data_IF_258399543701
#
_entry.id   IF_258399543701
#
_cell.length_a   1.000
_cell.length_b   1.000
_cell.length_c   1.000
_cell.angle_alpha   90.00
_cell.angle_beta   90.00
_cell.angle_gamma   90.00
#
_symmetry.space_group_name_H-M   'P 1'
#
loop_
_entity.id
_entity.type
_entity.pdbx_description
1 polymer ?
#
# COMPACT_ATOMS: atom_id res chain seq x y z
N UNK A 1 -17.93 -25.93 -15.71
CA UNK A 1 -16.67 -25.71 -15.58
C UNK A 1 -15.95 -25.53 -15.18
N UNK A 2 -15.97 -26.07 -13.56
CA UNK A 2 -14.71 -25.86 -12.76
C UNK A 2 -13.70 -26.86 -13.02
N UNK A 3 -14.48 -28.14 -13.66
CA UNK A 3 -13.16 -29.48 -13.82
C UNK A 3 -11.99 -28.95 -14.85
N UNK A 4 -12.02 -28.17 -15.32
CA UNK A 4 -11.44 -27.70 -16.54
C UNK A 4 -10.06 -26.71 -15.62
N UNK A 5 -10.31 -26.04 -14.66
CA UNK A 5 -9.26 -25.28 -13.43
C UNK A 5 -8.76 -26.00 -12.62
N UNK A 6 -8.55 -27.41 -12.57
CA UNK A 6 -7.88 -28.33 -11.53
C UNK A 6 -6.39 -28.88 -12.35
N UNK A 7 -5.69 -27.98 -12.87
CA UNK A 7 -4.17 -28.46 -13.87
C UNK A 7 -4.15 -29.16 -11.98
N UNK A 8 -2.94 -30.20 -12.41
CA UNK A 8 -2.23 -30.66 -11.18
C UNK A 8 -1.36 -29.90 -10.40
N UNK A 9 -0.60 -28.76 -11.65
CA UNK A 9 -0.02 -27.47 -11.01
C UNK A 9 -0.62 -26.55 -10.81
N UNK A 10 -2.09 -26.20 -10.95
CA UNK A 10 -2.53 -25.24 -10.13
C UNK A 10 -2.95 -25.71 -8.59
N UNK A 11 -3.38 -26.91 -8.31
CA UNK A 11 -3.00 -27.67 -6.84
C UNK A 11 -2.08 -27.85 -5.98
N UNK A 12 -0.91 -27.95 -6.76
CA UNK A 12 0.43 -27.53 -6.28
C UNK A 12 0.90 -26.40 -5.67
N UNK A 13 0.83 -25.46 -6.57
CA UNK A 13 1.02 -24.01 -6.58
C UNK A 13 0.06 -23.43 -5.15
N UNK A 14 -1.27 -23.96 -5.06
CA UNK A 14 -1.79 -23.18 -4.03
C UNK A 14 -1.61 -24.18 -3.25
N UNK A 15 -1.10 -25.31 -2.74
CA UNK A 15 -0.33 -25.92 -1.30
C UNK A 15 0.67 -25.33 -1.39
N UNK A 16 1.22 -24.91 -1.76
CA UNK A 16 2.96 -24.49 -1.86
C UNK A 16 2.52 -22.85 -1.05
N UNK A 17 1.06 -22.06 -1.69
CA UNK A 17 0.96 -20.82 -1.33
C UNK A 17 0.36 -21.15 -0.07
N UNK A 18 -0.55 -22.04 0.47
CA UNK A 18 -0.74 -22.44 1.69
C UNK A 18 0.54 -22.86 2.85
N UNK A 19 1.19 -23.37 2.25
CA UNK A 19 2.70 -24.00 3.26
C UNK A 19 3.20 -23.01 3.41
N UNK A 20 3.53 -22.06 2.63
CA UNK A 20 4.41 -20.71 2.74
C UNK A 20 4.10 -19.81 4.15
N UNK A 21 2.39 -19.54 3.70
CA UNK A 21 1.27 -19.02 4.92
C UNK A 21 1.73 -19.49 5.91
N UNK A 22 1.25 -20.93 6.18
CA UNK A 22 1.57 -21.56 7.39
C UNK A 22 3.16 -21.44 8.04
N UNK A 23 4.09 -21.53 6.97
CA UNK A 23 5.16 -21.54 7.71
C UNK A 23 5.69 -19.68 8.69
N UNK A 24 5.39 -19.19 7.22
CA UNK A 24 5.28 -17.72 8.27
C UNK A 24 4.24 -17.16 9.53
N UNK A 25 3.26 -17.83 9.23
CA UNK A 25 2.27 -17.45 10.65
C UNK A 25 3.49 -18.69 11.79
N UNK A 26 3.45 -20.06 11.64
CA UNK A 26 4.46 -20.65 12.82
C UNK A 26 5.82 -19.95 12.85
N UNK A 27 6.65 -19.17 11.87
CA UNK A 27 7.50 -18.57 12.50
C UNK A 27 6.88 -17.31 13.29
N UNK A 28 6.20 -16.02 13.28
CA UNK A 28 5.79 -15.25 13.71
C UNK A 28 5.58 -16.01 15.15
N UNK A 29 5.08 -17.23 15.11
CA UNK A 29 4.35 -17.86 16.42
C UNK A 29 5.86 -18.07 17.19
N UNK A 30 6.72 -18.66 16.48
CA UNK A 30 8.34 -18.87 17.46
C UNK A 30 8.84 -17.69 18.02
N UNK A 31 8.92 -17.19 17.22
CA UNK A 31 9.91 -15.16 17.54
C UNK A 31 8.83 -14.51 17.58
N UNK A 32 8.18 -13.96 18.65
CA UNK A 32 6.87 -12.84 18.41
C UNK A 32 8.19 -11.73 18.31
N UNK A 33 9.08 -11.93 19.66
CA UNK A 33 9.10 -10.17 19.64
C UNK A 33 10.18 -10.37 18.47
N UNK A 34 10.90 -10.89 17.75
CA UNK A 34 11.47 -10.83 16.98
C UNK A 34 10.83 -10.29 15.47
N UNK A 35 9.66 -10.47 15.11
CA UNK A 35 8.65 -10.45 14.60
C UNK A 35 8.43 -8.88 14.56
N UNK A 36 7.93 -8.34 15.99
CA UNK A 36 7.26 -7.39 15.74
C UNK A 36 7.92 -5.78 15.85
N UNK A 37 9.81 -6.75 16.26
CA UNK A 37 10.86 -5.84 16.12
C UNK A 37 11.21 -5.31 14.68
N UNK A 38 10.40 -6.20 13.81
CA UNK A 38 10.81 -6.05 12.12
C UNK A 38 9.59 -6.17 11.17
N UNK A 39 8.58 -6.01 12.28
CA UNK A 39 7.67 -6.04 11.11
C UNK A 39 7.10 -5.33 10.02
N UNK A 40 7.61 -4.30 10.07
CA UNK A 40 7.75 -3.67 8.67
C UNK A 40 8.33 -3.91 7.55
N UNK A 41 9.00 -4.51 7.76
CA UNK A 41 10.12 -5.38 6.45
C UNK A 41 9.40 -6.90 6.50
N UNK A 42 9.34 -7.74 7.79
CA UNK A 42 8.66 -8.85 7.21
C UNK A 42 7.39 -8.78 6.79
N UNK A 43 6.49 -8.07 7.09
CA UNK A 43 5.00 -8.43 6.43
C UNK A 43 5.07 -7.78 5.13
N UNK A 44 5.80 -6.56 4.56
CA UNK A 44 5.30 -6.19 3.16
C UNK A 44 6.30 -7.81 2.63
N UNK A 45 7.73 -8.39 2.95
CA UNK A 45 8.20 -9.65 1.98
C UNK A 45 7.47 -10.66 2.14
N UNK A 46 6.67 -11.05 3.15
CA UNK A 46 5.76 -12.21 3.05
C UNK A 46 5.12 -11.87 1.96
N UNK A 47 4.04 -10.35 1.93
CA UNK A 47 3.31 -10.18 0.70
C UNK A 47 4.07 -10.23 -0.55
N UNK A 48 4.84 -9.63 -0.51
CA UNK A 48 5.12 -9.86 -2.00
C UNK A 48 5.58 -11.16 -2.57
N UNK A 49 6.22 -11.90 -1.66
CA UNK A 49 6.47 -12.95 -2.02
C UNK A 49 5.47 -14.05 -2.40
N UNK A 50 4.04 -13.81 -1.62
CA UNK A 50 2.50 -14.12 -2.49
C UNK A 50 2.58 -13.99 -3.70
N UNK A 51 2.54 -12.52 -3.79
CA UNK A 51 1.91 -11.97 -5.60
C UNK A 51 2.88 -12.36 -6.21
N UNK A 52 4.21 -12.55 -5.61
CA UNK A 52 5.09 -13.12 -7.20
C UNK A 52 5.32 -14.25 -7.79
N UNK A 53 4.22 -15.13 -6.64
CA UNK A 53 3.63 -16.17 -7.32
C UNK A 53 3.18 -16.50 -8.74
N UNK A 54 3.07 -16.99 -9.85
CA UNK A 54 2.86 -17.10 -10.93
C UNK A 54 0.35 -17.10 -11.37
N UNK A 55 0.38 -18.45 -10.24
CA UNK A 55 -0.85 -18.00 -10.12
C UNK A 55 -1.79 -17.22 -9.70
N UNK A 56 -0.90 -16.52 -8.86
CA UNK A 56 -2.07 -14.98 -8.35
C UNK A 56 -1.64 -13.97 -9.85
N UNK A 57 -1.21 -13.68 -10.66
CA UNK A 57 -0.63 -13.33 -11.87
C UNK A 57 -1.59 -13.95 -12.73
N UNK A 58 -1.88 -15.25 -13.14
CA UNK A 58 -2.21 -16.22 -13.96
C UNK A 58 -4.35 -15.51 -14.18
N UNK A 59 -4.96 -15.13 -15.10
CA UNK A 59 -6.21 -14.68 -15.27
C UNK A 59 -7.02 -15.77 -15.77
N UNK A 60 -8.14 -15.79 -15.81
CA UNK A 60 -9.32 -16.79 -16.04
C UNK A 60 -9.21 -18.08 -15.15
N UNK A 61 -8.23 -18.11 -13.57
CA UNK A 61 -8.00 -18.76 -12.81
C UNK A 61 -8.58 -18.38 -11.76
N UNK A 62 -8.87 -19.20 -11.00
CA UNK A 62 -9.60 -18.61 -9.14
C UNK A 62 -10.53 -17.40 -9.33
N UNK A 63 -10.30 -16.03 -8.71
CA UNK A 63 -11.04 -15.31 -8.38
C UNK A 63 -11.35 -14.31 -10.03
N UNK A 64 -10.12 -14.94 -10.91
CA UNK A 64 -10.23 -14.19 -11.83
C UNK A 64 -11.55 -14.66 -12.35
N UNK A 65 -11.97 -15.80 -12.74
CA UNK A 65 -13.17 -16.23 -12.96
C UNK A 65 -14.53 -15.54 -12.60
N UNK A 66 -14.78 -14.90 -11.29
CA UNK A 66 -16.05 -14.09 -11.43
C UNK A 66 -15.70 -13.00 -12.51
N UNK A 67 -14.92 -12.52 -12.72
CA UNK A 67 -14.74 -11.89 -13.93
C UNK A 67 -15.76 -12.43 -15.57
N UNK A 68 -15.96 -13.20 -15.78
CA UNK A 68 -16.38 -14.14 -16.62
C UNK A 68 -17.81 -13.75 -16.91
N UNK A 69 -18.30 -13.43 -15.53
CA UNK A 69 -19.86 -13.39 -15.57
C UNK A 69 -20.27 -11.60 -15.92
N UNK A 70 -21.65 -11.83 -16.62
CA UNK A 70 -22.01 -10.69 -16.93
C UNK A 70 -22.68 -9.72 -15.74
N UNK A 71 -22.34 -8.55 -16.49
CA UNK A 71 -23.02 -7.14 -14.96
C UNK A 71 -24.89 -7.57 -14.75
N UNK A 72 -24.83 -7.22 -13.18
CA UNK A 72 -25.93 -7.06 -13.10
C UNK A 72 -26.81 -6.01 -12.46
N UNK A 73 -27.71 -6.15 -13.17
CA UNK A 73 -28.80 -4.81 -12.97
C UNK A 73 -29.16 -4.15 -11.64
N UNK A 74 -29.86 -3.49 -11.57
CA UNK A 74 -29.67 -1.96 -10.27
C UNK A 74 -28.45 -1.73 -9.29
N UNK A 75 -29.13 -1.51 -8.35
CA UNK A 75 -27.55 -0.67 -7.37
C UNK A 75 -27.24 -1.77 -6.57
N UNK A 76 -27.87 -2.56 -6.26
CA UNK A 76 -27.02 -3.88 -5.70
C UNK A 76 -26.87 -4.44 -6.81
N UNK A 77 -27.22 -4.83 -7.59
CA UNK A 77 -26.32 -5.40 -9.19
C UNK A 77 -24.41 -4.55 -9.06
N UNK A 78 -24.49 -3.24 -9.05
CA UNK A 78 -23.40 -2.62 -9.30
C UNK A 78 -22.66 -2.51 -7.85
N UNK A 79 -23.31 -2.67 -7.12
CA UNK A 79 -22.38 -2.76 -5.60
C UNK A 79 -21.46 -4.09 -5.50
N UNK A 80 -22.83 -5.67 -5.91
CA UNK A 80 -21.94 -6.65 -6.58
C UNK A 80 -20.79 -7.21 -7.40
N UNK A 81 -21.04 -6.57 -8.52
CA UNK A 81 -19.88 -6.02 -9.51
C UNK A 81 -19.01 -5.05 -9.16
N UNK A 82 -19.18 -4.40 -7.96
CA UNK A 82 -17.70 -3.78 -7.70
C UNK A 82 -16.71 -4.94 -6.53
N UNK A 83 -17.62 -5.17 -5.83
CA UNK A 83 -16.91 -6.39 -5.27
C UNK A 83 -16.44 -7.35 -6.14
N UNK A 84 -16.95 -8.11 -6.97
CA UNK A 84 -16.38 -8.95 -7.79
C UNK A 84 -15.08 -8.35 -8.99
N UNK A 85 -15.39 -7.26 -9.47
CA UNK A 85 -14.49 -6.27 -9.80
C UNK A 85 -13.19 -6.70 -8.93
N UNK A 86 -13.05 -5.57 -7.93
CA UNK A 86 -12.18 -5.90 -6.42
C UNK A 86 -11.55 -7.38 -6.15
N UNK A 87 -12.59 -8.55 -6.40
CA UNK A 87 -12.19 -9.42 -6.15
C UNK A 87 -11.58 -10.35 -6.88
N UNK A 88 -12.27 -9.66 -7.97
CA UNK A 88 -11.27 -11.04 -9.46
C UNK A 88 -9.85 -10.21 -10.20
N UNK A 89 -9.84 -8.86 -9.76
CA UNK A 89 -8.35 -8.27 -9.90
C UNK A 89 -7.55 -8.43 -8.88
N UNK A 90 -8.03 -9.26 -7.66
CA UNK A 90 -7.23 -9.84 -6.63
C UNK A 90 -6.63 -8.62 -5.63
N UNK A 91 -7.06 -7.48 -5.98
CA UNK A 91 -7.06 -6.04 -5.24
C UNK A 91 -7.40 -6.68 -3.84
N UNK A 92 -8.61 -7.03 -3.90
CA UNK A 92 -9.34 -7.16 -2.04
C UNK A 92 -8.28 -7.89 -0.98
N UNK A 93 -7.79 -8.68 -1.56
CA UNK A 93 -6.39 -9.00 -0.65
C UNK A 93 -5.42 -8.36 -0.06
N UNK A 94 -4.82 -6.96 -1.12
CA UNK A 94 -3.76 -6.40 -0.82
C UNK A 94 -4.08 -5.12 -0.08
N UNK A 95 -5.73 -4.80 -0.40
CA UNK A 95 -6.09 -3.36 0.01
C UNK A 95 -6.23 -4.00 1.94
N UNK A 96 -6.97 -5.16 1.48
CA UNK A 96 -7.56 -5.82 3.33
C UNK A 96 -6.21 -5.78 3.98
N UNK A 97 -5.09 -6.63 3.27
CA UNK A 97 -3.88 -6.75 3.93
C UNK A 97 -3.26 -5.22 4.64
N UNK A 98 -3.37 -4.50 3.47
CA UNK A 98 -3.35 -3.00 3.79
C UNK A 98 -3.98 -2.54 5.19
N UNK A 99 -4.96 -2.41 5.36
CA UNK A 99 -6.28 -2.19 6.55
C UNK A 99 -5.66 -3.36 7.63
N UNK A 100 -5.57 -3.86 7.69
CA UNK A 100 -5.41 -5.34 8.85
C UNK A 100 -3.54 -4.93 9.26
N UNK A 101 -3.00 -4.48 8.99
CA UNK A 101 -1.54 -4.35 9.15
C UNK A 101 -1.19 -3.18 10.20
N UNK A 102 -1.76 -2.26 9.58
CA UNK A 102 -1.52 -0.80 9.95
C UNK A 102 -0.11 -0.32 10.40
N UNK A 103 0.67 -0.56 8.78
CA UNK A 103 2.23 -0.45 8.70
C UNK A 103 2.46 1.23 8.77
N UNK A 104 3.41 1.36 9.19
CA UNK A 104 3.81 2.82 9.04
C UNK A 104 3.84 3.19 7.48
N UNK A 105 2.64 4.34 7.47
CA UNK A 105 2.34 5.36 6.49
C UNK A 105 3.01 5.33 5.10
N UNK A 106 4.38 5.53 4.64
CA UNK A 106 5.50 5.48 4.23
C UNK A 106 5.08 4.06 3.54
N UNK A 107 5.36 3.16 4.81
CA UNK A 107 5.82 1.35 4.68
C UNK A 107 4.11 1.21 3.61
N UNK A 108 3.50 1.32 4.19
CA UNK A 108 1.99 1.12 3.55
C UNK A 108 2.05 2.05 2.42
N UNK A 109 2.57 2.94 1.94
CA UNK A 109 2.22 3.49 0.46
C UNK A 109 3.44 2.47 -0.67
N UNK A 110 4.97 2.87 0.05
CA UNK A 110 5.52 2.10 -0.67
C UNK A 110 4.83 0.33 -0.77
N UNK A 111 4.36 -0.11 0.13
CA UNK A 111 4.28 -1.81 -0.12
C UNK A 111 3.06 -2.11 -0.91
N UNK A 112 1.90 -0.97 -0.72
CA UNK A 112 0.75 -1.24 -1.90
C UNK A 112 1.15 -0.64 -3.19
N UNK A 113 1.78 0.32 -3.25
CA UNK A 113 2.44 0.48 -5.02
C UNK A 113 2.99 -0.43 -5.60
N UNK A 114 4.14 -1.37 -4.89
CA UNK A 114 5.06 -2.47 -5.40
C UNK A 114 3.99 -3.25 -5.69
N UNK A 115 2.55 -3.67 -5.07
CA UNK A 115 1.67 -4.67 -4.97
C UNK A 115 0.87 -4.34 -5.99
N UNK A 116 0.58 -3.30 -5.99
CA UNK A 116 -0.06 -2.69 -7.25
C UNK A 116 0.50 -2.86 -9.12
N UNK A 117 1.87 -2.57 -8.74
CA UNK A 117 2.78 -2.90 -9.79
C UNK A 117 2.87 -3.94 -10.03
N UNK A 118 2.89 -5.24 -9.40
CA UNK A 118 3.12 -6.62 -9.42
C UNK A 118 1.89 -7.34 -10.25
N UNK A 119 0.48 -6.67 -9.72
CA UNK A 119 -0.75 -7.48 -10.12
C UNK A 119 -1.44 -6.41 -11.17
N UNK A 120 -0.81 -5.31 -11.27
CA UNK A 120 -1.77 -4.59 -12.25
C UNK A 120 -1.98 -5.26 -13.67
N UNK A 121 -2.49 -5.30 -14.45
CA UNK A 121 -2.97 -5.69 -16.01
C UNK A 121 -4.09 -5.05 -16.12
N UNK A 122 -4.02 -4.33 -16.56
CA UNK A 122 -5.57 -3.19 -16.76
C UNK A 122 -6.07 -3.07 -18.11
N UNK A 123 -5.27 -3.60 -18.94
CA UNK A 123 -5.62 -4.10 -20.46
C UNK A 123 -6.27 -5.01 -20.18
N UNK A 124 -6.10 -6.93 -19.67
CA UNK A 124 -6.54 -7.84 -19.78
C UNK A 124 -7.47 -8.21 -19.25
N UNK A 125 -7.56 -7.21 -18.06
CA UNK A 125 -9.03 -7.13 -17.01
C UNK A 125 -9.86 -5.97 -18.04
N UNK A 126 -9.95 -5.35 -18.94
CA UNK A 126 -11.09 -4.70 -19.76
C UNK A 126 -11.31 -5.42 -21.00
N UNK A 127 -10.72 -6.23 -21.43
CA UNK A 127 -11.39 -7.87 -22.10
C UNK A 127 -12.15 -8.24 -21.37
N UNK A 128 -12.47 -8.09 -20.31
CA UNK A 128 -13.38 -9.36 -19.48
C UNK A 128 -14.72 -9.20 -19.82
N UNK A 129 -15.71 -10.35 -20.11
CA UNK A 129 -17.17 -10.17 -20.14
C UNK A 129 -18.03 -9.16 -19.13
N UNK A 130 -17.57 -9.28 -17.62
CA UNK A 130 -18.10 -7.91 -17.13
C UNK A 130 -17.66 -6.75 -17.35
N UNK A 131 -16.55 -6.40 -17.64
CA UNK A 131 -15.82 -5.01 -18.14
C UNK A 131 -16.53 -4.72 -19.31
N UNK A 132 -16.54 -5.60 -20.38
CA UNK A 132 -17.33 -5.24 -22.15
C UNK A 132 -18.33 -5.46 -21.86
N UNK A 133 -19.87 -5.68 -20.78
CA UNK A 133 -20.99 -5.79 -20.69
C UNK A 133 -21.09 -4.40 -20.51
N UNK A 134 -22.35 -3.92 -21.84
CA UNK A 134 -22.77 -2.57 -21.64
C UNK A 134 -22.99 -1.43 -20.55
N UNK A 135 -23.39 -2.32 -19.90
CA UNK A 135 -24.34 -1.97 -18.55
C UNK A 135 -22.87 -0.89 -17.60
N UNK A 136 -21.85 -2.46 -17.67
CA UNK A 136 -20.67 -1.95 -17.07
C UNK A 136 -19.73 -1.07 -17.54
N UNK A 137 -19.55 -0.72 -18.69
CA UNK A 137 -19.68 0.68 -19.84
C UNK A 137 -20.22 1.74 -19.45
N UNK A 138 -21.18 1.62 -19.11
CA UNK A 138 -22.21 3.16 -18.95
C UNK A 138 -22.02 3.68 -17.45
N UNK A 139 -22.08 2.33 -16.31
CA UNK A 139 -21.56 2.91 -14.95
C UNK A 139 -19.71 3.99 -14.72
N UNK A 140 -18.79 3.01 -15.69
CA UNK A 140 -17.59 3.34 -15.54
C UNK A 140 -17.32 4.87 -16.14
N UNK A 141 -18.23 5.05 -17.59
CA UNK A 141 -18.39 6.47 -18.33
C UNK A 141 -19.13 7.51 -17.24
N UNK A 142 -20.28 6.88 -16.54
CA UNK A 142 -20.72 7.77 -15.55
C UNK A 142 -19.79 7.86 -14.65
N UNK A 143 -18.90 7.01 -14.12
CA UNK A 143 -17.88 7.12 -12.61
C UNK A 143 -16.72 8.31 -13.50
N UNK A 144 -16.20 8.19 -14.70
CA UNK A 144 -15.43 8.59 -15.02
C UNK A 144 -16.05 10.34 -15.53
N UNK A 145 -17.35 10.82 -15.78
CA UNK A 145 -17.61 11.90 -15.97
C UNK A 145 -17.60 12.12 -14.75
N UNK A 146 -18.64 12.12 -13.60
CA UNK A 146 -17.83 12.28 -12.44
C UNK A 146 -16.77 12.76 -11.81
N UNK A 147 -15.74 11.91 -12.08
CA UNK A 147 -14.39 12.33 -11.25
C UNK A 147 -13.83 13.49 -12.18
N UNK A 148 -14.28 13.55 -13.60
CA UNK A 148 -13.87 14.91 -14.75
C UNK A 148 -14.59 16.14 -13.74
N UNK A 149 -15.81 15.94 -13.76
CA UNK A 149 -16.60 17.22 -12.64
C UNK A 149 -16.18 17.71 -11.27
N UNK A 150 -15.77 15.98 -10.78
CA UNK A 150 -15.09 16.67 -9.30
C UNK A 150 -13.81 17.55 -9.00
N UNK A 151 -12.92 16.92 -10.79
CA UNK A 151 -11.90 17.74 -10.36
C UNK A 151 -11.40 19.26 -11.04
N UNK A 152 -13.12 19.62 -11.39
CA UNK A 152 -12.77 20.91 -11.95
C UNK A 152 -12.53 22.35 -11.08
N UNK A 153 -12.73 21.77 -9.74
CA UNK A 153 -12.99 23.22 -8.78
C UNK A 153 -11.10 23.11 -8.30
N UNK A 154 -10.46 21.92 -8.59
CA UNK A 154 -8.98 21.85 -8.56
C UNK A 154 -8.20 22.41 -9.15
N UNK A 155 -8.34 21.72 -11.06
CA UNK A 155 -7.86 22.73 -12.23
C UNK A 155 -8.47 24.20 -12.10
N UNK A 156 -9.31 25.44 -11.85
CA UNK A 156 -9.61 26.49 -11.51
C UNK A 156 -8.53 27.11 -10.49
N UNK A 157 -8.28 26.31 -9.48
CA UNK A 157 -7.42 26.80 -9.07
C UNK A 157 -6.26 27.07 -8.81
N UNK A 158 -5.86 26.10 -9.87
CA UNK A 158 -4.37 25.81 -10.22
C UNK A 158 -4.13 26.02 -11.40
N UNK A 159 -3.57 27.29 -12.22
CA UNK A 159 -3.61 27.25 -13.66
C UNK A 159 -2.19 26.78 -13.75
N UNK A 160 -1.49 26.12 -13.24
CA UNK A 160 -0.28 25.71 -13.51
C UNK A 160 -0.42 24.22 -15.05
N UNK A 161 -1.49 23.94 -15.50
CA UNK A 161 -1.88 22.58 -16.63
C UNK A 161 -3.12 23.46 -17.07
N UNK A 162 -2.72 23.90 -18.50
CA UNK A 162 -3.11 23.95 -19.73
C UNK A 162 -4.62 22.81 -19.77
N UNK A 163 -5.42 23.46 -19.49
CA UNK A 163 -6.91 22.66 -19.82
C UNK A 163 -7.19 21.94 -20.87
N UNK A 164 -6.34 22.36 -21.76
CA UNK A 164 -6.73 21.98 -23.60
C UNK A 164 -6.31 20.72 -23.95
N UNK A 165 -6.20 19.38 -23.12
CA UNK A 165 -6.81 18.17 -23.53
C UNK A 165 -7.69 18.38 -24.15
N UNK A 166 -7.45 18.12 -25.84
CA UNK A 166 -8.52 17.58 -26.64
C UNK A 166 -9.27 16.23 -26.09
N UNK A 167 -8.64 15.17 -25.19
CA UNK A 167 -8.94 14.67 -24.87
C UNK A 167 -9.86 14.05 -24.31
N UNK A 168 -9.47 15.05 -22.93
CA UNK A 168 -10.67 15.40 -21.76
C UNK A 168 -12.14 15.46 -22.04
N UNK A 169 -12.26 16.57 -23.41
CA UNK A 169 -13.09 17.19 -24.17
C UNK A 169 -13.78 15.71 -24.62
N UNK A 170 -13.23 14.92 -24.87
CA UNK A 170 -13.85 13.31 -25.95
C UNK A 170 -13.91 12.65 -25.26
N UNK A 171 -13.47 12.72 -23.52
CA UNK A 171 -14.50 11.97 -22.86
C UNK A 171 -16.26 12.24 -21.78
N UNK A 172 -15.90 13.86 -21.88
CA UNK A 172 -16.92 14.63 -21.28
C UNK A 172 -18.25 14.55 -22.90
N UNK A 173 -17.72 14.61 -23.79
CA UNK A 173 -18.25 14.51 -25.12
C UNK A 173 -18.79 12.73 -25.39
N UNK A 174 -18.31 12.08 -25.04
CA UNK A 174 -18.83 10.87 -25.08
C UNK A 174 -18.21 10.04 -26.35
N UNK A 175 -17.12 10.75 -26.84
CA UNK A 175 -16.15 10.45 -27.61
C UNK A 175 -15.13 9.31 -27.54
N UNK A 176 -14.52 8.96 -26.47
CA UNK A 176 -13.53 8.70 -25.64
C UNK A 176 -13.91 7.20 -25.92
N UNK A 177 -13.10 5.83 -26.63
CA UNK A 177 -13.43 4.60 -26.12
C UNK A 177 -13.13 4.18 -25.60
N UNK A 178 -14.33 3.04 -25.58
CA UNK A 178 -14.72 2.35 -24.56
C UNK A 178 -13.72 1.70 -23.18
N UNK A 179 -12.78 0.98 -24.38
CA UNK A 179 -11.55 0.80 -23.56
C UNK A 179 -10.47 1.03 -23.03
N UNK A 180 -10.25 3.03 -23.17
CA UNK A 180 -9.51 3.68 -22.96
C UNK A 180 -10.25 4.46 -21.22
N UNK A 181 -11.45 4.30 -21.55
CA UNK A 181 -12.25 4.83 -20.03
C UNK A 181 -12.20 3.91 -19.31
N UNK A 182 -12.25 2.08 -19.47
CA UNK A 182 -12.15 0.94 -18.71
C UNK A 182 -10.73 0.97 -18.02
N UNK A 183 -9.79 1.45 -18.96
CA UNK A 183 -8.19 1.36 -18.16
C UNK A 183 -8.08 2.57 -17.43
N UNK A 184 -8.40 3.52 -17.64
CA UNK A 184 -8.47 4.83 -16.68
C UNK A 184 -9.08 4.94 -15.38
N UNK A 185 -10.10 4.40 -15.26
CA UNK A 185 -11.06 4.40 -14.54
C UNK A 185 -10.55 3.44 -13.42
N UNK A 186 -10.31 1.98 -13.70
CA UNK A 186 -9.44 1.02 -13.54
C UNK A 186 -8.01 0.84 -12.58
N UNK A 187 -7.44 2.03 -13.82
CA UNK A 187 -6.32 2.31 -12.72
C UNK A 187 -6.38 3.37 -11.84
N UNK A 188 -7.20 4.33 -11.47
CA UNK A 188 -7.95 5.20 -10.81
C UNK A 188 -8.46 4.28 -9.37
N UNK A 189 -9.27 3.06 -9.71
CA UNK A 189 -9.55 2.67 -8.75
C UNK A 189 -8.73 1.77 -8.04
N UNK A 190 -7.73 1.29 -8.71
CA UNK A 190 -6.58 0.40 -7.89
C UNK A 190 -5.70 1.13 -7.18
N UNK A 191 -5.43 2.59 -7.42
CA UNK A 191 -4.41 3.30 -7.17
C UNK A 191 -5.16 4.16 -5.49
N UNK A 192 -6.88 4.63 -5.68
CA UNK A 192 -7.00 4.98 -4.74
C UNK A 192 -7.88 4.17 -3.87
N UNK A 193 -8.44 2.75 -4.14
CA UNK A 193 -8.68 1.78 -3.48
C UNK A 193 -7.38 1.11 -2.91
N UNK A 194 -6.44 0.81 -3.47
CA UNK A 194 -5.45 -0.66 -3.24
C UNK A 194 -4.59 0.49 -2.38
N UNK A 195 -3.87 1.76 -3.18
CA UNK A 195 -2.76 2.75 -2.52
C UNK A 195 -2.86 3.84 -1.47
N UNK A 196 -3.72 4.70 -1.81
CA UNK A 196 -4.37 5.73 -0.98
C UNK A 196 -5.20 5.13 -0.08
N UNK A 197 -6.19 4.54 0.06
CA UNK A 197 -7.44 4.05 0.96
C UNK A 197 -6.61 3.53 2.03
N UNK A 198 -5.76 2.44 2.03
CA UNK A 198 -4.80 1.95 3.01
C UNK A 198 -3.98 3.03 3.59
N UNK A 199 -3.24 3.85 2.76
CA UNK A 199 -2.46 5.08 3.50
C UNK A 199 -2.49 5.84 4.28
N UNK A 200 -4.50 6.35 4.05
CA UNK A 200 -4.50 7.36 4.58
C UNK A 200 -5.28 6.56 6.44
N UNK A 201 -5.81 5.54 6.11
CA UNK A 201 -6.21 4.74 6.79
C UNK A 201 -4.69 4.54 8.02
N UNK A 202 -3.57 4.16 7.53
CA UNK A 202 -2.60 4.08 8.27
C UNK A 202 -2.08 5.64 8.37
N UNK A 203 -2.34 6.41 8.13
CA UNK A 203 -1.69 7.62 8.76
C UNK A 203 -2.90 8.10 10.16
N UNK A 204 -4.04 8.31 9.31
CA UNK A 204 -5.21 8.57 10.86
C UNK A 204 -5.27 7.84 11.55
N UNK A 205 -4.31 5.95 12.34
CA UNK A 205 -4.12 5.50 13.34
C UNK A 205 -2.43 5.65 13.36
N UNK A 206 -1.70 6.53 13.02
CA UNK A 206 -0.43 6.52 13.16
C UNK A 206 -0.27 7.49 14.01
N UNK A 207 0.00 6.73 15.37
CA UNK A 207 0.60 7.20 16.33
C UNK A 207 2.09 7.56 16.32
N UNK A 208 2.20 8.73 16.29
CA UNK A 208 3.51 9.46 15.44
C UNK A 208 5.04 9.03 16.36
N UNK A 209 5.63 9.30 15.81
CA UNK A 209 7.29 9.34 16.59
C UNK A 209 7.51 10.06 18.32
N UNK A 210 6.44 10.98 17.90
CA UNK A 210 6.43 12.37 19.20
C UNK A 210 5.98 11.21 20.44
N UNK A 211 5.13 10.53 20.01
CA UNK A 211 4.73 9.53 21.78
C UNK A 211 5.36 8.70 22.35
N UNK A 212 7.09 8.38 21.11
CA UNK A 212 7.99 7.65 21.43
C UNK A 212 8.99 8.86 22.24
N UNK A 213 9.36 10.06 21.37
CA UNK A 213 10.38 10.91 22.07
C UNK A 213 9.81 11.51 23.24
N UNK A 214 8.50 11.89 23.46
CA UNK A 214 7.54 12.26 24.97
C UNK A 214 8.34 11.10 25.95
N UNK A 215 8.35 9.98 24.95
CA UNK A 215 8.46 8.93 26.21
C UNK A 215 9.72 8.80 26.72
N UNK A 216 10.77 9.34 25.81
CA UNK A 216 11.81 8.87 25.34
C UNK A 216 12.65 10.21 26.38
N UNK A 217 12.14 11.61 26.28
CA UNK A 217 12.59 12.31 27.07
C UNK A 217 12.47 12.49 28.47
N UNK A 218 11.03 11.42 28.75
CA UNK A 218 10.35 11.21 29.99
C UNK A 218 11.29 10.51 31.22
N UNK A 219 11.61 9.47 30.23
CA UNK A 219 12.64 8.06 30.87
C UNK A 219 14.03 9.10 31.09
N UNK A 220 14.30 10.07 29.85
CA UNK A 220 15.58 10.65 29.95
C UNK A 220 15.91 11.76 31.58
N UNK A 221 14.79 12.66 31.46
CA UNK A 221 14.50 13.24 32.73
C UNK A 221 14.71 12.15 34.15
N UNK A 222 13.68 11.17 34.03
CA UNK A 222 13.62 10.28 35.49
C UNK A 222 15.36 10.05 35.55
N UNK A 223 15.50 9.25 34.84
CA UNK A 223 17.20 8.59 35.10
C UNK A 223 18.16 10.17 35.04
N UNK A 224 17.93 11.48 34.45
CA UNK A 224 18.44 12.03 35.18
C UNK A 224 18.44 12.81 37.01
N UNK A 225 17.21 12.98 37.15
CA UNK A 225 16.47 13.05 38.76
C UNK A 225 16.91 11.86 39.37
N UNK A 226 16.96 10.57 39.25
CA UNK A 226 17.73 9.51 39.89
C UNK A 226 19.11 9.50 40.01
N UNK A 227 20.18 10.04 39.12
CA UNK A 227 21.43 10.34 38.85
C UNK A 227 21.92 11.42 39.25
N UNK A 228 21.16 11.85 40.07
CA UNK A 228 21.70 13.47 41.01
C UNK A 228 21.32 13.18 42.81
N UNK A 229 20.85 11.86 42.77
CA UNK A 229 21.02 11.11 44.17
C UNK A 229 22.59 10.57 44.03
N UNK A 230 23.36 11.34 45.10
CA UNK A 230 25.15 10.80 45.14
C UNK A 230 25.04 9.73 46.05
N UNK A 231 25.42 8.32 44.99
CA UNK A 231 25.50 7.24 45.31
C UNK A 231 26.86 7.06 45.56
N UNK A 232 26.85 6.95 46.89
CA UNK A 232 28.88 6.75 47.35
C UNK A 232 29.22 5.15 46.98
N UNK A 233 28.55 4.30 46.17
CA UNK A 233 29.03 3.23 45.56
C UNK A 233 29.50 3.30 43.82
N UNK A 234 29.50 4.48 43.10
CA UNK A 234 30.17 4.68 41.72
C UNK A 234 31.72 4.90 41.88
N UNK A 235 32.08 5.19 43.10
CA UNK A 235 33.69 4.95 43.32
C UNK A 235 34.28 3.53 43.61
N UNK A 236 33.05 2.67 43.90
CA UNK A 236 34.37 1.39 43.97
C UNK A 236 34.26 0.70 42.67
N UNK A 237 33.05 0.65 41.66
CA UNK A 237 33.52 0.31 40.61
C UNK A 237 34.08 0.25 39.08
N UNK A 238 34.42 1.71 39.03
CA UNK A 238 35.47 1.94 38.73
C UNK A 238 37.34 1.44 38.90
N UNK A 239 37.72 0.85 39.91
CA UNK A 239 38.83 0.60 40.26
C UNK A 239 38.62 -1.19 39.45
N UNK A 240 37.55 -2.08 39.08
CA UNK A 240 37.77 -3.66 38.48
C UNK A 240 37.70 -3.68 37.48
N UNK A 241 38.88 -3.63 36.71
CA UNK A 241 39.33 -4.64 35.48
C UNK A 241 38.88 -4.64 34.02
N UNK A 242 39.09 -3.53 33.14
CA UNK A 242 39.35 -3.67 31.93
C UNK A 242 40.48 -4.48 31.57
N UNK A 243 40.14 -6.06 31.06
CA UNK A 243 41.06 -6.85 30.16
C UNK A 243 40.38 -7.15 29.27
N UNK A 244 41.03 -6.62 28.24
CA UNK A 244 40.67 -6.94 26.75
C UNK A 244 41.05 -7.76 25.72
N UNK A 245 39.54 -8.26 25.57
CA UNK A 245 39.92 -9.98 24.78
C UNK A 245 40.45 -9.32 23.48
N UNK A 246 40.83 -10.12 22.45
CA UNK A 246 41.20 -9.72 21.18
C UNK A 246 40.24 -10.24 20.51
N UNK A 247 40.10 -9.34 19.19
CA UNK A 247 38.98 -9.84 18.45
C UNK A 247 39.56 -10.35 16.70
N UNK A 248 39.89 -11.69 16.56
CA UNK A 248 40.01 -12.02 15.29
C UNK A 248 39.64 -13.39 14.55
N UNK A 249 38.82 -13.63 15.01
CA UNK A 249 37.89 -14.68 14.16
C UNK A 249 36.54 -14.21 13.77
N UNK A 250 35.77 -13.11 14.07
CA UNK A 250 34.39 -13.14 13.61
C UNK A 250 34.26 -12.34 12.22
N UNK A 251 35.42 -12.01 11.30
CA UNK A 251 35.30 -11.05 10.77
C UNK A 251 33.85 -10.68 9.56
N UNK A 252 33.86 -11.75 8.95
CA UNK A 252 33.37 -11.86 7.07
C UNK A 252 31.51 -12.34 7.92
N UNK A 253 31.25 -12.75 8.58
CA UNK A 253 29.97 -13.26 8.92
C UNK A 253 28.92 -12.04 9.87
N UNK A 254 30.09 -11.23 10.41
CA UNK A 254 29.49 -9.78 11.18
C UNK A 254 29.63 -8.65 9.81
N UNK A 255 30.09 -9.34 8.88
CA UNK A 255 30.76 -7.80 7.92
C UNK A 255 28.89 -7.66 6.87
N UNK A 256 28.75 -8.70 6.62
CA UNK A 256 27.57 -9.12 5.85
C UNK A 256 26.65 -9.06 6.68
N UNK A 257 26.26 -9.32 7.71
CA UNK A 257 25.49 -9.32 9.28
C UNK A 257 25.12 -7.64 9.27
N UNK A 258 26.02 -7.29 9.66
CA UNK A 258 26.23 -5.49 9.77
C UNK A 258 26.12 -4.71 8.64
N UNK A 259 26.54 -4.80 7.66
CA UNK A 259 25.73 -4.48 6.21
C UNK A 259 24.13 -4.68 5.81
N UNK A 260 23.74 -5.51 6.01
CA UNK A 260 22.30 -6.05 6.65
C UNK A 260 21.66 -4.90 6.96
N UNK A 261 22.17 -4.47 9.07
CA UNK A 261 21.58 -3.93 9.50
C UNK A 261 21.92 -2.65 9.19
N UNK A 262 22.49 -2.26 8.93
CA UNK A 262 22.88 -0.90 8.43
C UNK A 262 21.84 -0.43 6.76
N UNK A 263 21.74 -1.08 6.29
CA UNK A 263 20.57 -1.29 5.36
C UNK A 263 19.37 -0.74 5.76
N UNK A 264 18.97 -1.94 6.52
CA UNK A 264 17.56 -1.76 7.23
C UNK A 264 17.68 -0.76 7.95
N UNK A 265 18.61 -0.56 8.77
CA UNK A 265 18.27 0.95 9.74
C UNK A 265 17.84 2.13 8.98
N UNK A 266 18.93 2.34 7.68
CA UNK A 266 18.54 2.98 6.62
C UNK A 266 17.45 3.60 5.87
N UNK A 267 16.88 1.92 5.26
CA UNK A 267 15.17 2.18 5.21
C UNK A 267 14.38 2.31 6.08
N UNK A 268 14.34 2.51 7.71
CA UNK A 268 13.81 2.67 8.85
C UNK A 268 13.91 4.32 9.08
N UNK A 269 15.13 4.59 9.00
CA UNK A 269 15.19 6.22 8.93
C UNK A 269 14.52 6.57 7.35
N UNK A 270 14.67 6.08 6.74
CA UNK A 270 13.91 7.07 5.62
C UNK A 270 12.33 7.20 5.59
N UNK A 271 12.21 5.91 6.09
CA UNK A 271 10.44 5.58 6.34
C UNK A 271 10.06 6.48 7.21
N UNK A 272 10.60 6.65 8.60
CA UNK A 272 10.31 7.72 10.01
C UNK A 272 10.46 8.71 9.12
N UNK A 273 11.24 9.10 8.04
CA UNK A 273 11.14 11.00 7.62
C UNK A 273 9.90 11.03 6.52
N UNK A 274 9.67 10.01 5.61
CA UNK A 274 8.46 10.04 5.24
C UNK A 274 7.34 10.35 6.06
N UNK A 275 6.90 8.92 6.77
CA UNK A 275 5.69 9.11 7.62
C UNK A 275 6.06 10.54 8.28
N UNK A 276 6.40 11.34 8.46
CA UNK A 276 6.64 12.45 9.45
C UNK A 276 6.52 13.32 8.45
N UNK A 277 6.67 13.43 7.12
CA UNK A 277 6.21 14.52 5.89
C UNK A 277 4.58 14.53 5.65
N UNK A 278 4.82 13.03 5.64
CA UNK A 278 3.19 12.68 5.30
C UNK A 278 2.06 12.79 6.42
N UNK A 279 2.50 12.50 7.59
CA UNK A 279 1.82 13.48 8.79
C UNK A 279 1.56 14.65 8.84
N UNK A 280 2.68 15.31 9.03
CA UNK A 280 2.46 16.75 8.60
C UNK A 280 2.22 17.83 7.95
N UNK A 281 2.01 17.01 6.35
CA UNK A 281 1.04 17.61 5.37
C UNK A 281 -0.05 17.15 5.80
N UNK A 282 -0.70 16.33 6.27
CA UNK A 282 -2.01 15.68 6.85
C UNK A 282 -2.70 16.46 7.96
N UNK A 283 -1.84 16.59 8.99
CA UNK A 283 -2.32 16.72 10.38
C UNK A 283 -1.85 18.70 10.74
N UNK A 284 -1.02 19.55 9.88
CA UNK A 284 -1.09 20.51 9.77
C UNK A 284 -2.22 21.61 10.52
N UNK A 285 -2.52 22.29 11.21
CA UNK A 285 -3.67 22.51 11.39
C UNK A 285 -3.77 23.88 10.54
N UNK A 286 -3.33 24.57 9.54
CA UNK A 286 -3.50 24.95 8.57
C UNK A 286 -4.50 24.62 7.61
N UNK A 287 -4.48 22.83 7.72
CA UNK A 287 -4.80 21.90 6.78
C UNK A 287 -6.02 21.59 7.31
N UNK A 288 -6.51 21.70 8.58
CA UNK A 288 -7.68 21.16 9.47
C UNK A 288 -9.02 21.67 8.60
N UNK A 289 -8.98 22.75 7.99
CA UNK A 289 -9.92 23.73 7.54
C UNK A 289 -10.43 23.57 5.73
N UNK A 290 -8.70 22.66 5.71
CA UNK A 290 -8.39 22.62 4.30
C UNK A 290 -9.00 21.07 3.97
N UNK A 291 -8.91 19.87 5.26
CA UNK A 291 -9.18 18.73 5.03
C UNK A 291 -10.01 18.26 3.84
N UNK A 292 -11.23 18.44 4.10
CA UNK A 292 -12.22 18.79 3.15
C UNK A 292 -12.21 19.20 2.06
N UNK A 293 -10.81 19.81 1.68
CA UNK A 293 -9.94 19.94 0.04
C UNK A 293 -9.50 19.31 -0.54
N UNK A 294 -8.54 18.44 0.65
CA UNK A 294 -7.20 17.82 0.73
C UNK A 294 -7.02 16.41 0.10
N UNK A 295 -8.58 15.65 0.71
CA UNK A 295 -9.05 14.25 0.14
C UNK A 295 -9.40 15.01 -1.77
N UNK A 296 -10.38 15.86 -2.14
CA UNK A 296 -10.64 16.09 -3.22
C UNK A 296 -9.63 16.38 -3.97
N UNK A 297 -8.99 16.99 -3.60
CA UNK A 297 -7.52 17.62 -4.38
C UNK A 297 -6.83 16.33 -4.52
N UNK A 298 -6.30 15.60 -4.03
CA UNK A 298 -5.70 14.21 -3.68
C UNK A 298 -6.14 13.36 -4.83
N UNK A 299 -7.29 12.89 -4.64
CA UNK A 299 -8.43 12.70 -5.91
C UNK A 299 -8.44 13.31 -7.72
N UNK A 300 -8.22 14.36 -7.42
CA UNK A 300 -8.46 14.85 -8.95
C UNK A 300 -7.01 15.11 -9.55
N UNK A 301 -6.13 15.17 -8.92
CA UNK A 301 -4.54 14.52 -8.99
C UNK A 301 -4.17 13.32 -9.22
N UNK A 302 -4.82 12.49 -8.66
CA UNK A 302 -4.41 10.78 -8.98
C UNK A 302 -5.66 10.50 -10.27
N UNK A 303 -6.50 11.24 -10.33
CA UNK A 303 -7.51 11.03 -11.96
C UNK A 303 -6.73 12.05 -13.06
N UNK A 304 -6.15 13.10 -12.75
CA UNK A 304 -5.29 13.56 -13.60
C UNK A 304 -3.95 12.76 -14.37
N UNK A 305 -3.59 12.08 -13.04
CA UNK A 305 -2.17 11.56 -13.71
C UNK A 305 -2.52 10.62 -14.24
N UNK A 306 -3.86 9.15 -14.00
CA UNK A 306 -4.30 8.26 -14.55
C UNK A 306 -4.46 8.46 -15.78
N UNK A 307 -5.13 9.77 -16.29
CA UNK A 307 -5.34 10.02 -17.72
C UNK A 307 -3.89 9.88 -18.23
N UNK A 308 -2.78 10.90 -17.59
CA UNK A 308 -1.72 10.98 -17.88
C UNK A 308 -0.79 9.78 -18.54
N UNK A 309 -0.55 9.03 -17.61
CA UNK A 309 -0.05 7.20 -18.03
C UNK A 309 -0.82 6.48 -19.07
N UNK A 310 -2.18 6.56 -18.87
CA UNK A 310 -2.73 6.04 -20.07
C UNK A 310 -2.82 7.04 -21.83
N UNK A 311 -2.06 7.89 -21.41
CA UNK A 311 -2.40 9.15 -23.03
C UNK A 311 -3.52 9.46 -22.92
N UNK A 312 -4.42 9.64 -22.16
CA UNK A 312 -5.70 10.42 -22.17
C UNK A 312 -5.51 12.16 -22.23
N UNK A 313 -4.30 12.44 -22.16
CA UNK A 313 -3.72 14.01 -22.35
C UNK A 313 -3.62 14.68 -23.63
#
# INVERSE_FOLDING_TARGET
MWNRASSTAAQWQTALLVLVKLAAAYGTMLAPEAYWRRRNIFAPMIRFGFHLLPVVREQGVGAGLVLETAARPGVRGAIQDLARLLGGMRQLGAMVGGLALLLPPAVTLCTQSILLLLVSNTETYCERPLLEDPLTQQRLSGLATGLEYATLPVLVLQPLVSVESPRAAALLLGEASASSVCRVTLSFIQVAVVVLLPTLVAVYFWEGPQAEQEEAAERAALRAAASSQPTAAAAAAAAAGSTAGTPAARGWRQGWRGAWYRLMDRLDQVAAAANRALYCALHSPKLVDSRTLAVPWLLATLWWLCKCAEGLH
#
